data_IF_683762440694
#
_entry.id   IF_683762440694
#
_cell.length_a   1.000
_cell.length_b   1.000
_cell.length_c   1.000
_cell.angle_alpha   90.00
_cell.angle_beta   90.00
_cell.angle_gamma   90.00
#
_symmetry.space_group_name_H-M   'P 1'
#
loop_
_entity.id
_entity.type
_entity.pdbx_description
1 polymer ?
#
# COMPACT_ATOMS: atom_id res chain seq x y z
N UNK A 1 -1.92 5.46 6.32
CA UNK A 1 -2.77 5.25 7.61
C UNK A 1 -3.08 4.17 7.86
N UNK A 2 -3.28 3.88 9.03
CA UNK A 2 -3.79 2.61 9.88
C UNK A 2 -5.36 2.30 9.75
N UNK A 3 -6.18 1.68 9.03
CA UNK A 3 -7.25 1.11 9.19
C UNK A 3 -7.32 -0.05 9.46
N UNK A 4 -8.82 0.02 10.96
CA UNK A 4 -9.43 -0.91 11.13
C UNK A 4 -10.65 -1.13 10.54
N UNK A 5 -11.09 -2.44 9.83
CA UNK A 5 -12.12 -2.68 9.15
C UNK A 5 -12.50 -4.22 9.34
N UNK A 6 -13.94 -4.53 9.25
CA UNK A 6 -14.54 -5.94 8.68
C UNK A 6 -14.52 -6.77 7.51
N UNK A 7 -14.46 -5.47 6.66
CA UNK A 7 -14.27 -5.86 5.31
C UNK A 7 -13.16 -6.81 4.78
N UNK A 8 -13.27 -7.72 3.86
CA UNK A 8 -12.26 -8.55 2.92
C UNK A 8 -11.56 -7.67 2.11
N UNK A 9 -10.30 -7.98 1.91
CA UNK A 9 -9.77 -6.81 1.25
C UNK A 9 -10.38 -6.24 -0.53
N UNK A 10 -10.65 -7.53 -0.73
CA UNK A 10 -11.65 -6.86 -2.36
C UNK A 10 -12.75 -5.99 -1.93
N UNK A 11 -13.50 -6.49 -1.06
CA UNK A 11 -15.01 -5.20 -0.67
C UNK A 11 -14.09 -4.07 -0.29
N UNK A 12 -12.87 -3.87 0.59
CA UNK A 12 -12.14 -2.74 0.95
C UNK A 12 -11.37 -2.14 -0.30
N UNK A 13 -10.33 -2.84 -1.36
CA UNK A 13 -10.82 -2.78 -2.51
C UNK A 13 -11.58 -1.65 -3.12
N UNK A 14 -12.78 -2.23 -3.20
CA UNK A 14 -13.99 -1.49 -3.89
C UNK A 14 -14.40 -0.29 -3.50
N UNK A 15 -14.89 -0.06 -1.81
CA UNK A 15 -14.63 1.01 -1.28
C UNK A 15 -14.08 1.91 -1.86
N UNK A 16 -12.38 1.88 -1.47
CA UNK A 16 -11.74 2.86 -1.78
C UNK A 16 -11.32 3.33 -3.49
N UNK A 17 -11.61 2.65 -4.41
CA UNK A 17 -11.88 2.78 -5.17
C UNK A 17 -13.14 3.70 -5.87
N UNK A 18 -14.27 3.70 -4.85
CA UNK A 18 -15.42 4.46 -5.14
C UNK A 18 -15.17 6.05 -4.30
N UNK A 19 -14.52 5.87 -2.97
CA UNK A 19 -14.13 7.16 -2.62
C UNK A 19 -13.17 7.98 -3.52
N UNK A 20 -12.00 7.28 -4.41
CA UNK A 20 -11.14 8.21 -5.56
C UNK A 20 -12.24 8.80 -6.65
N UNK A 21 -13.38 7.70 -6.88
CA UNK A 21 -14.42 8.19 -8.16
C UNK A 21 -15.34 9.79 -7.38
N UNK A 22 -15.73 9.17 -6.12
CA UNK A 22 -16.41 10.58 -5.70
C UNK A 22 -15.66 12.03 -4.84
N UNK A 23 -13.98 11.44 -5.19
CA UNK A 23 -13.22 12.66 -5.40
C UNK A 23 -12.60 13.34 -6.67
N UNK A 24 -13.24 13.06 -7.68
CA UNK A 24 -12.64 13.41 -9.40
C UNK A 24 -12.37 12.30 -9.93
N UNK A 25 -11.85 11.09 -9.61
CA UNK A 25 -11.73 10.06 -10.85
C UNK A 25 -12.94 9.92 -11.94
N UNK A 26 -12.61 10.86 -12.84
CA UNK A 26 -13.79 10.43 -14.14
C UNK A 26 -13.41 9.48 -14.79
N UNK A 27 -14.44 8.61 -15.42
CA UNK A 27 -14.15 7.82 -16.45
C UNK A 27 -14.03 8.13 -17.81
N UNK A 28 -12.93 7.48 -18.11
CA UNK A 28 -12.20 7.74 -19.54
C UNK A 28 -10.96 8.75 -20.06
N UNK A 29 -10.59 9.49 -18.64
CA UNK A 29 -9.33 10.16 -18.41
C UNK A 29 -8.17 9.24 -18.13
N UNK A 30 -7.55 8.84 -19.82
CA UNK A 30 -6.47 8.08 -19.29
C UNK A 30 -5.40 9.25 -19.44
N UNK A 31 -4.62 9.31 -18.13
CA UNK A 31 -3.55 9.82 -17.56
C UNK A 31 -4.09 11.41 -16.76
N UNK A 32 -5.21 11.79 -16.85
CA UNK A 32 -5.87 12.52 -15.59
C UNK A 32 -5.29 12.95 -14.83
N UNK A 33 -5.19 14.39 -14.14
CA UNK A 33 -4.72 14.80 -12.45
C UNK A 33 -5.82 13.70 -11.71
N UNK A 34 -5.04 12.68 -10.55
CA UNK A 34 -5.76 12.39 -9.72
C UNK A 34 -5.67 13.03 -8.62
N UNK A 35 -7.23 13.82 -7.80
CA UNK A 35 -7.31 13.83 -6.75
C UNK A 35 -6.46 13.53 -5.76
N UNK A 36 -6.76 12.17 -6.10
CA UNK A 36 -5.73 11.17 -4.79
C UNK A 36 -5.98 9.78 -5.50
N UNK A 37 -4.93 9.22 -4.88
CA UNK A 37 -4.65 7.35 -4.76
C UNK A 37 -4.80 6.90 -3.69
N UNK A 38 -5.73 5.61 -3.59
CA UNK A 38 -5.12 5.17 -2.43
C UNK A 38 -4.92 3.94 -2.31
N UNK A 39 -3.92 2.88 -2.11
CA UNK A 39 -2.92 2.15 -2.10
C UNK A 39 -3.46 1.05 -0.69
N UNK A 40 -3.34 0.19 -0.53
CA UNK A 40 -3.78 -1.08 0.31
C UNK A 40 -2.46 -1.47 0.11
N UNK A 41 -1.73 -1.42 1.13
CA UNK A 41 0.08 -1.83 1.38
C UNK A 41 0.28 -3.09 1.96
N UNK A 42 -0.20 -3.83 3.09
CA UNK A 42 -0.17 -4.33 4.06
C UNK A 42 -1.44 -5.11 4.51
N UNK A 43 -1.38 -6.05 5.09
CA UNK A 43 -2.89 -6.64 5.53
C UNK A 43 -2.64 -7.41 6.97
N UNK A 44 -3.05 -7.36 7.99
CA UNK A 44 -3.42 -8.47 9.09
C UNK A 44 -3.38 -9.87 9.27
N UNK A 45 -4.33 -10.11 7.91
CA UNK A 45 -4.45 -11.29 7.46
C UNK A 45 -3.20 -11.90 6.80
N UNK A 46 -2.03 -11.01 6.55
CA UNK A 46 -0.93 -11.84 5.55
C UNK A 46 -0.82 -11.02 4.17
N UNK A 47 -0.84 -12.46 3.92
CA UNK A 47 -1.07 -12.36 2.00
C UNK A 47 -2.31 -12.50 1.46
N UNK A 48 -2.56 -11.72 0.40
CA UNK A 48 -3.88 -11.85 -0.47
C UNK A 48 -3.51 -11.51 -2.33
N UNK A 49 -4.23 -12.51 -2.92
CA UNK A 49 -4.13 -12.20 -4.10
C UNK A 49 -5.99 -12.91 -4.91
N UNK A 50 -5.90 -11.80 -5.16
CA UNK A 50 -7.48 -11.81 -6.29
C UNK A 50 -6.96 -11.32 -7.91
N UNK A 51 -7.36 -11.13 -8.92
CA UNK A 51 -7.31 -10.81 -10.11
C UNK A 51 -7.18 -9.17 -9.94
N UNK A 52 -7.60 -8.29 -9.28
CA UNK A 52 -7.42 -6.91 -9.25
C UNK A 52 -6.60 -6.28 -7.49
N UNK A 53 -6.39 -7.25 -6.86
CA UNK A 53 -5.75 -6.76 -5.71
C UNK A 53 -4.53 -8.02 -5.56
N UNK A 54 -3.53 -7.48 -5.18
CA UNK A 54 -1.95 -8.11 -4.18
C UNK A 54 -1.68 -7.69 -3.07
N UNK A 55 -1.83 -8.53 -1.88
CA UNK A 55 -1.32 -7.93 -0.35
C UNK A 55 -0.25 -8.80 -0.48
N UNK A 56 0.98 -8.17 0.08
CA UNK A 56 1.24 -7.00 0.04
C UNK A 56 1.60 -6.27 -1.42
N UNK A 57 1.63 -5.02 -1.26
CA UNK A 57 2.07 -4.00 -2.97
C UNK A 57 2.70 -4.79 -2.87
N UNK A 58 3.29 -4.73 -4.56
CA UNK A 58 4.02 -5.59 -5.15
C UNK A 58 5.35 -4.88 -5.08
N UNK A 59 5.07 -3.54 -5.75
CA UNK A 59 6.23 -2.32 -5.45
C UNK A 59 6.35 -1.51 -4.09
N UNK A 60 5.93 -2.23 -3.01
CA UNK A 60 5.95 -1.22 -1.81
C UNK A 60 7.59 -1.06 -1.66
N UNK A 61 8.09 -2.06 -1.40
CA UNK A 61 9.21 -2.22 -0.57
C UNK A 61 10.39 -1.33 -0.99
N UNK A 62 10.45 -1.39 -2.88
CA UNK A 62 11.25 -0.48 -4.05
C UNK A 62 10.88 1.16 -3.34
N UNK A 63 9.86 1.88 -2.84
CA UNK A 63 9.22 3.04 -3.07
C UNK A 63 9.86 2.93 -1.96
N UNK A 64 10.92 4.65 -1.37
CA UNK A 64 10.90 5.00 -0.23
C UNK A 64 10.06 5.78 0.23
N UNK A 65 8.93 6.84 -0.90
CA UNK A 65 8.34 7.40 -0.57
C UNK A 65 6.73 6.57 0.12
N UNK A 66 6.59 5.26 0.08
CA UNK A 66 5.98 4.48 0.81
C UNK A 66 6.50 3.89 2.10
N UNK A 67 7.61 3.38 2.26
CA UNK A 67 8.69 2.89 3.22
C UNK A 67 8.97 4.07 4.31
N UNK A 68 9.11 5.15 4.09
CA UNK A 68 9.01 6.16 4.95
C UNK A 68 8.13 6.65 6.01
N UNK A 69 6.55 7.08 5.43
CA UNK A 69 5.82 7.23 6.12
C UNK A 69 5.16 5.92 6.65
N UNK A 70 5.28 4.75 6.21
CA UNK A 70 4.82 3.36 6.52
C UNK A 70 5.68 3.09 7.84
N UNK A 71 7.02 3.52 8.04
CA UNK A 71 7.99 3.38 9.07
C UNK A 71 7.55 4.00 10.54
N UNK A 72 7.00 5.40 10.16
CA UNK A 72 6.57 6.36 11.01
C UNK A 72 5.60 5.60 11.91
N UNK A 73 4.44 5.08 11.07
CA UNK A 73 2.75 4.80 12.05
C UNK A 73 3.35 3.37 12.21
N UNK A 74 4.20 2.40 11.69
CA UNK A 74 3.86 1.17 11.74
C UNK A 74 6.05 -0.04 12.03
N UNK A 75 6.13 0.90 12.51
CA UNK A 75 7.85 0.93 11.95
C UNK A 75 8.11 -1.24 12.69
N UNK A 76 7.54 -1.67 13.51
CA UNK A 76 7.27 -2.94 13.77
C UNK A 76 6.26 -4.37 13.02
N UNK A 77 5.72 -3.37 11.92
CA UNK A 77 4.94 -4.31 10.92
C UNK A 77 5.64 -5.45 10.59
N UNK A 78 5.42 -6.93 9.95
CA UNK A 78 6.33 -7.74 9.23
C UNK A 78 5.85 -8.06 8.27
N UNK A 79 6.56 -7.58 7.28
CA UNK A 79 5.91 -8.31 5.56
C UNK A 79 5.89 -9.28 5.31
N UNK A 80 4.77 -10.11 5.56
CA UNK A 80 4.31 -11.93 4.97
C UNK A 80 5.48 -12.13 4.15
N UNK A 81 5.77 -11.40 2.94
CA UNK A 81 7.06 -12.25 1.95
C UNK A 81 8.26 -12.01 2.61
N UNK A 82 9.36 -10.95 2.93
CA UNK A 82 10.40 -11.03 3.17
C UNK A 82 10.87 -11.25 4.79
N UNK A 83 9.89 -11.59 5.69
CA UNK A 83 10.03 -11.28 7.66
C UNK A 83 10.14 -10.32 8.09
N UNK A 84 10.80 -9.20 7.27
CA UNK A 84 11.32 -8.46 8.08
C UNK A 84 10.45 -7.21 8.37
N UNK A 85 10.64 -6.59 9.32
CA UNK A 85 9.66 -5.15 9.98
C UNK A 85 10.15 -4.09 9.14
N UNK A 86 9.18 -3.64 8.94
CA UNK A 86 9.16 -2.01 7.79
C UNK A 86 10.15 -0.99 8.48
N UNK A 87 10.72 -1.15 9.68
CA UNK A 87 12.36 -0.64 9.85
C UNK A 87 12.98 -1.29 9.49
N UNK A 88 13.37 -2.65 9.09
CA UNK A 88 14.59 -3.27 8.58
C UNK A 88 14.61 -2.89 7.28
N UNK A 89 13.61 -2.96 6.58
CA UNK A 89 13.18 -2.81 4.82
C UNK A 89 13.35 -1.28 4.65
N UNK A 90 13.29 -0.13 5.62
CA UNK A 90 13.77 1.17 5.66
C UNK A 90 15.56 1.30 5.05
N UNK A 91 16.42 0.29 6.24
CA UNK A 91 17.52 0.09 6.27
C UNK A 91 17.99 -0.13 5.26
N UNK A 92 17.56 -1.17 4.59
CA UNK A 92 17.93 -1.69 3.77
C UNK A 92 17.46 -0.88 2.07
N UNK A 93 16.71 0.13 2.21
CA UNK A 93 16.29 1.08 1.00
C UNK A 93 17.77 1.99 1.21
N UNK A 94 17.32 2.34 1.95
CA UNK A 94 18.40 3.63 2.21
C UNK A 94 19.83 3.06 2.09
N UNK A 95 20.66 2.05 2.39
CA UNK A 95 21.71 0.94 2.14
C UNK A 95 22.20 1.10 0.47
N UNK A 96 21.06 0.88 -0.34
CA UNK A 96 20.63 0.54 -1.43
C UNK A 96 20.85 1.36 -2.39
N UNK A 97 20.72 3.08 -1.94
CA UNK A 97 20.75 4.32 -2.28
C UNK A 97 22.20 4.93 -2.15
N UNK A 98 23.32 4.73 -1.08
CA UNK A 98 24.00 4.70 -1.09
C UNK A 98 25.65 4.19 -1.37
N UNK A 99 25.14 2.86 -2.35
CA UNK A 99 26.05 2.30 -2.85
C UNK A 99 25.85 2.57 -4.60
#
# INVERSE_FOLDING_TARGET
AIVETNEAPDALLARLKAIERGLGRRRGQRWGARVIDIDIILWSGGAWASPDLTIPHPAFRLRGFVLRPLAQIAPRWRDPVSGRTIRQLVAIDRAARTA
#
